data_IF_139513201846
#
_entry.id   IF_139513201846
#
_cell.length_a   1.000
_cell.length_b   1.000
_cell.length_c   1.000
_cell.angle_alpha   90.00
_cell.angle_beta   90.00
_cell.angle_gamma   90.00
#
_symmetry.space_group_name_H-M   'P 1'
#
loop_
_entity.id
_entity.type
_entity.pdbx_description
1 polymer ?
#
# COMPACT_ATOMS: atom_id res chain seq x y z
N UNK A 1 -2.16 -1.06 8.64
CA UNK A 1 -1.36 -2.60 7.67
C UNK A 1 -0.21 -1.45 6.35
N UNK A 2 0.95 -1.70 6.19
CA UNK A 2 1.36 -1.11 5.06
C UNK A 2 1.48 -1.89 3.62
N UNK A 3 0.55 -0.78 2.40
CA UNK A 3 0.20 -1.53 1.58
C UNK A 3 0.94 -0.17 0.41
N UNK A 4 1.52 -0.81 -0.66
CA UNK A 4 2.34 -0.67 -1.88
C UNK A 4 1.15 -0.09 -2.64
N UNK A 5 0.99 0.85 -3.01
CA UNK A 5 0.05 1.03 -5.22
C UNK A 5 0.94 1.08 -5.93
N UNK A 6 1.15 -0.01 -6.36
CA UNK A 6 1.79 -0.22 -7.87
C UNK A 6 1.43 -0.36 -9.09
N UNK A 7 0.29 0.61 -9.28
CA UNK A 7 -0.50 0.60 -10.10
C UNK A 7 -0.06 1.10 -11.93
N UNK A 8 1.35 1.64 -11.80
CA UNK A 8 2.25 1.88 -12.90
C UNK A 8 3.10 1.15 -13.08
N UNK A 9 3.38 0.54 -14.20
CA UNK A 9 4.52 -0.63 -14.86
C UNK A 9 6.12 -0.50 -13.84
N UNK A 10 6.21 0.94 -14.16
CA UNK A 10 7.56 1.04 -14.17
C UNK A 10 7.89 1.59 -12.82
N UNK A 11 6.60 0.94 -11.89
CA UNK A 11 6.83 0.99 -10.15
C UNK A 11 7.26 -0.43 -9.67
N UNK A 12 7.64 -1.39 -10.40
CA UNK A 12 8.47 -2.25 -9.79
C UNK A 12 8.87 -3.33 -10.81
N UNK A 13 9.79 -4.34 -10.58
CA UNK A 13 10.43 -5.68 -11.17
C UNK A 13 9.71 -6.48 -11.36
N UNK A 14 9.42 -7.11 -11.86
CA UNK A 14 8.83 -8.73 -11.87
C UNK A 14 9.86 -9.67 -11.88
N UNK A 15 10.14 -10.64 -11.00
CA UNK A 15 10.82 -11.42 -10.99
C UNK A 15 10.55 -13.15 -10.70
N UNK A 16 11.49 -13.72 -10.15
CA UNK A 16 10.65 -14.78 -9.50
C UNK A 16 11.72 -15.03 -7.75
N UNK A 17 11.36 -15.52 -7.03
CA UNK A 17 11.96 -15.83 -5.87
C UNK A 17 12.15 -17.27 -5.44
N UNK A 18 12.70 -17.76 -4.64
CA UNK A 18 12.86 -18.60 -3.89
C UNK A 18 12.62 -18.22 -1.94
N UNK A 19 11.36 -18.57 -1.65
CA UNK A 19 11.10 -18.81 -0.07
C UNK A 19 11.44 -19.71 0.62
N UNK A 20 12.27 -19.40 2.01
CA UNK A 20 12.34 -20.17 3.23
C UNK A 20 11.50 -21.86 3.15
N UNK A 21 9.80 -21.53 3.16
CA UNK A 21 9.12 -22.25 3.40
C UNK A 21 8.59 -23.29 1.99
N UNK A 22 9.26 -23.03 0.83
CA UNK A 22 9.14 -23.28 -0.36
C UNK A 22 10.20 -24.27 -1.55
N UNK A 23 10.41 -25.15 -1.66
CA UNK A 23 11.54 -25.41 -2.70
C UNK A 23 10.94 -24.81 -4.06
N UNK A 24 10.09 -24.38 -4.46
CA UNK A 24 9.64 -23.77 -5.88
C UNK A 24 9.69 -22.18 -6.03
N UNK A 25 10.12 -22.36 -7.22
CA UNK A 25 10.48 -20.67 -7.72
C UNK A 25 8.82 -20.08 -8.08
N UNK A 26 8.77 -19.09 -6.99
CA UNK A 26 7.45 -18.93 -7.10
C UNK A 26 7.72 -16.85 -7.91
N UNK A 27 6.69 -16.92 -8.82
CA UNK A 27 6.53 -15.47 -9.60
C UNK A 27 6.33 -13.72 -7.92
N UNK A 28 7.23 -13.08 -8.77
CA UNK A 28 7.17 -12.34 -7.54
C UNK A 28 7.15 -10.66 -8.12
N UNK A 29 7.36 -9.91 -7.45
CA UNK A 29 7.55 -8.65 -7.78
C UNK A 29 9.11 -7.98 -6.56
N UNK A 30 9.98 -6.85 -7.32
CA UNK A 30 10.85 -6.44 -6.63
C UNK A 30 10.40 -4.78 -6.90
N UNK A 31 10.49 -4.08 -5.29
CA UNK A 31 10.35 -2.77 -4.86
C UNK A 31 10.81 -2.27 -3.82
N UNK A 32 11.91 -1.16 -3.50
CA UNK A 32 12.29 -0.83 -2.35
C UNK A 32 13.17 -1.64 -1.55
N UNK A 33 13.74 -2.57 -2.41
CA UNK A 33 15.10 -3.48 -1.96
C UNK A 33 14.20 -4.52 -1.10
N UNK A 34 12.61 -4.87 -1.50
CA UNK A 34 11.61 -5.98 -1.01
C UNK A 34 11.39 -6.92 -1.99
N UNK A 35 11.00 -7.77 -1.65
CA UNK A 35 10.69 -9.12 -2.51
C UNK A 35 9.00 -9.29 -2.14
N UNK A 36 8.69 -9.55 -3.06
CA UNK A 36 6.57 -9.40 -2.68
C UNK A 36 6.14 -10.82 -3.76
N UNK A 37 5.98 -11.69 -3.03
CA UNK A 37 5.56 -13.05 -3.95
C UNK A 37 3.85 -12.76 -4.02
N UNK A 38 3.83 -13.59 -5.47
CA UNK A 38 2.07 -13.60 -6.14
C UNK A 38 1.38 -14.27 -5.17
N UNK A 39 0.25 -13.58 -4.55
CA UNK A 39 -0.87 -14.36 -3.44
C UNK A 39 -2.01 -14.41 -4.80
N UNK A 40 -2.62 -13.61 -5.49
CA UNK A 40 -3.97 -13.64 -6.18
C UNK A 40 -4.11 -12.57 -7.25
N UNK A 41 -5.26 -12.41 -7.82
CA UNK A 41 -6.08 -11.60 -8.34
C UNK A 41 -7.19 -11.84 -8.11
N UNK A 42 -7.97 -10.47 -8.12
CA UNK A 42 -9.12 -10.66 -7.90
C UNK A 42 -10.29 -9.40 -8.65
N UNK A 43 -11.12 -9.41 -9.11
CA UNK A 43 -11.89 -8.68 -10.25
C UNK A 43 -11.91 -6.96 -9.20
N UNK A 44 -12.34 -7.04 -8.28
CA UNK A 44 -13.10 -6.00 -7.39
C UNK A 44 -11.73 -5.24 -6.30
N UNK A 45 -11.87 -3.93 -6.58
CA UNK A 45 -10.72 -3.17 -5.57
C UNK A 45 -10.86 -3.68 -4.12
N UNK A 46 -12.38 -3.42 -3.65
CA UNK A 46 -13.13 -3.67 -2.32
C UNK A 46 -12.31 -5.29 -1.62
N UNK A 47 -12.20 -6.56 -2.71
CA UNK A 47 -11.87 -7.71 -1.88
C UNK A 47 -10.30 -7.77 -1.91
N UNK A 48 -9.92 -6.95 -2.99
CA UNK A 48 -8.18 -7.03 -2.68
C UNK A 48 -8.23 -5.95 -1.41
N UNK A 49 -8.67 -5.06 -0.97
CA UNK A 49 -8.14 -4.53 -0.03
C UNK A 49 -8.78 -5.65 1.74
N UNK A 50 -9.77 -5.92 0.99
CA UNK A 50 -10.09 -7.52 2.61
C UNK A 50 -8.84 -8.47 2.54
N UNK A 51 -8.70 -8.73 1.28
CA UNK A 51 -7.24 -9.76 1.15
C UNK A 51 -5.92 -8.91 2.07
N UNK A 52 -5.97 -7.61 1.45
CA UNK A 52 -4.65 -7.39 2.28
C UNK A 52 -4.91 -7.08 3.87
N UNK A 53 -5.73 -6.53 4.04
CA UNK A 53 -6.14 -6.36 5.54
C UNK A 53 -6.10 -7.89 6.48
N UNK A 54 -6.53 -8.81 5.91
CA UNK A 54 -6.09 -10.22 6.38
C UNK A 54 -4.74 -10.58 6.53
N UNK A 55 -3.91 -10.51 5.53
CA UNK A 55 -2.41 -10.73 5.16
C UNK A 55 -1.88 -9.46 6.63
N UNK A 56 -2.70 -8.62 7.44
CA UNK A 56 -2.53 -8.00 8.79
C UNK A 56 -2.03 -8.64 9.60
N UNK A 57 -1.23 -9.91 9.98
CA UNK A 57 -0.89 -10.27 11.52
C UNK A 57 0.40 -9.20 11.49
N UNK A 58 1.13 -8.96 12.70
CA UNK A 58 1.85 -8.22 13.48
C UNK A 58 3.38 -8.54 11.90
N UNK A 59 3.18 -6.92 11.40
CA UNK A 59 4.69 -6.36 10.93
C UNK A 59 4.44 -7.04 9.02
N UNK A 60 3.51 -7.32 8.83
CA UNK A 60 3.10 -8.08 7.63
C UNK A 60 2.98 -6.24 6.74
N UNK A 61 3.72 -6.81 5.39
CA UNK A 61 3.61 -5.58 4.57
C UNK A 61 2.72 -6.40 3.28
N UNK A 62 2.28 -5.58 2.39
CA UNK A 62 1.53 -5.97 1.18
C UNK A 62 2.27 -4.77 -0.05
N UNK A 63 1.60 -5.82 -1.15
CA UNK A 63 1.14 -4.56 -2.54
C UNK A 63 0.21 -5.03 -3.20
N UNK A 64 -0.54 -4.02 -3.46
CA UNK A 64 -1.20 -4.17 -5.15
C UNK A 64 -1.22 -3.58 -6.03
N UNK A 65 -1.26 -4.48 -7.33
CA UNK A 65 -0.74 -3.79 -8.90
C UNK A 65 -2.09 -3.83 -9.63
N UNK A 66 -2.13 -3.14 -10.63
CA UNK A 66 -3.15 -3.17 -11.59
C UNK A 66 -2.82 -3.89 -12.76
N UNK A 67 -3.92 -5.06 -13.30
CA UNK A 67 -4.09 -5.71 -14.08
C UNK A 67 -5.03 -5.46 -15.16
N UNK A 68 -5.35 -5.96 -16.37
CA UNK A 68 -6.46 -6.41 -17.00
C UNK A 68 -7.22 -7.21 -16.53
N UNK A 69 -7.18 -7.82 -15.85
CA UNK A 69 -8.30 -8.76 -14.89
C UNK A 69 -8.48 -8.15 -13.44
N UNK A 70 -8.00 -6.91 -13.23
CA UNK A 70 -8.67 -6.06 -12.09
C UNK A 70 -7.20 -6.01 -10.98
N UNK A 71 -7.10 -6.28 -9.87
CA UNK A 71 -5.70 -6.04 -8.74
C UNK A 71 -5.50 -7.34 -8.40
N UNK A 72 -3.85 -7.52 -8.56
CA UNK A 72 -3.15 -8.35 -7.97
C UNK A 72 -2.53 -7.93 -6.70
N UNK A 73 -2.61 -9.70 -5.68
CA UNK A 73 -2.10 -8.61 -4.41
C UNK A 73 -1.04 -9.65 -4.27
N UNK A 74 0.28 -9.06 -3.53
CA UNK A 74 1.12 -9.72 -3.45
C UNK A 74 1.36 -9.31 -1.89
N UNK A 75 2.60 -10.36 -1.12
CA UNK A 75 2.56 -10.65 -0.10
C UNK A 75 4.15 -10.39 0.17
N UNK A 76 4.65 -9.56 1.17
CA UNK A 76 5.85 -9.45 1.63
C UNK A 76 6.51 -10.62 2.08
N UNK A 77 7.81 -10.97 1.68
CA UNK A 77 8.48 -12.58 1.84
C UNK A 77 9.96 -11.85 2.40
N UNK A 78 10.13 -11.32 3.64
CA UNK A 78 11.14 -10.56 3.99
C UNK A 78 12.51 -12.19 3.63
N UNK A 79 11.77 -13.20 3.64
CA UNK A 79 12.98 -14.09 3.73
C UNK A 79 13.70 -14.54 2.29
N UNK A 80 12.38 -13.96 1.18
CA UNK A 80 12.95 -14.36 -0.46
C UNK A 80 14.39 -13.90 -0.20
N UNK A 81 14.63 -15.01 -1.44
CA UNK A 81 16.11 -14.75 -2.06
C UNK A 81 15.70 -14.44 -3.69
N UNK A 82 16.47 -13.52 -4.36
CA UNK A 82 15.99 -13.65 -6.12
C UNK A 82 16.47 -15.03 -6.49
N UNK A 83 15.65 -15.17 -7.79
CA UNK A 83 15.73 -16.29 -8.43
C UNK A 83 16.36 -16.19 -10.20
N UNK A 84 17.19 -16.07 -10.00
CA UNK A 84 17.86 -15.58 -11.74
C UNK A 84 16.93 -16.62 -12.79
N UNK A 85 16.70 -15.99 -14.11
CA UNK A 85 16.51 -17.07 -15.06
C UNK A 85 17.04 -18.46 -15.22
N UNK A 86 16.96 -19.79 -15.22
CA UNK A 86 18.06 -20.98 -15.36
C UNK A 86 18.98 -20.73 -16.49
N UNK A 87 18.01 -19.63 -18.05
CA UNK A 87 19.33 -19.47 -19.35
C UNK A 87 20.22 -18.05 -18.97
N UNK A 88 20.10 -17.68 -17.97
CA UNK A 88 21.10 -16.55 -16.95
C UNK A 88 21.40 -16.65 -15.91
N UNK A 89 22.25 -17.59 -15.09
CA UNK A 89 21.95 -17.44 -13.54
C UNK A 89 22.79 -16.30 -13.29
N UNK A 90 23.88 -15.31 -14.21
CA UNK A 90 24.29 -14.12 -13.14
C UNK A 90 23.61 -12.71 -13.65
N UNK A 91 22.26 -13.18 -14.40
CA UNK A 91 21.26 -11.85 -14.60
C UNK A 91 20.99 -11.33 -13.00
N UNK A 92 21.25 -10.14 -12.85
CA UNK A 92 20.93 -9.39 -11.39
C UNK A 92 19.52 -8.63 -11.94
N UNK A 93 18.77 -8.37 -10.56
CA UNK A 93 17.77 -7.63 -10.78
C UNK A 93 18.21 -5.61 -10.31
N UNK A 94 17.47 -5.81 -11.27
CA UNK A 94 17.81 -3.57 -11.07
C UNK A 94 17.07 -3.56 -9.99
N UNK A 95 17.46 -2.25 -9.12
CA UNK A 95 17.09 -1.47 -7.89
C UNK A 95 15.54 -0.86 -8.61
N UNK A 96 14.53 -0.86 -7.99
CA UNK A 96 13.30 0.18 -8.43
C UNK A 96 12.70 0.57 -7.53
N UNK A 97 12.52 1.68 -7.25
CA UNK A 97 12.11 2.85 -6.11
C UNK A 97 10.82 2.75 -6.23
N UNK A 98 10.15 2.40 -5.26
CA UNK A 98 8.79 2.33 -5.46
C UNK A 98 7.81 3.72 -4.66
N UNK A 99 6.35 3.84 -4.53
CA UNK A 99 5.82 4.93 -4.47
C UNK A 99 5.76 5.06 -2.82
N UNK A 100 5.42 5.89 -2.37
CA UNK A 100 5.05 6.10 -0.73
C UNK A 100 3.92 5.21 -0.50
N UNK A 101 4.09 4.82 0.86
CA UNK A 101 3.05 3.60 1.35
C UNK A 101 2.29 4.20 1.75
N UNK A 102 0.85 3.80 1.44
CA UNK A 102 -0.07 3.58 1.65
C UNK A 102 -1.07 2.84 3.11
N UNK A 103 -1.09 4.05 4.10
CA UNK A 103 -1.14 2.84 5.24
C UNK A 103 -2.63 2.43 5.31
N UNK A 104 -3.48 1.77 5.50
CA UNK A 104 -4.38 0.84 5.77
C UNK A 104 -4.98 0.22 7.30
N UNK A 105 -5.99 0.87 7.51
CA UNK A 105 -6.51 0.35 8.94
C UNK A 105 -8.12 0.61 8.85
N UNK A 106 -8.78 -0.77 9.15
CA UNK A 106 -10.05 -0.79 9.59
C UNK A 106 -10.03 -0.65 11.20
N UNK A 107 -9.92 -1.21 11.75
CA UNK A 107 -9.62 -0.68 13.61
C UNK A 107 -10.22 0.62 13.40
N UNK A 108 -11.41 0.62 14.02
CA UNK A 108 -11.97 2.05 14.58
C UNK A 108 -11.48 2.59 15.64
N UNK A 109 -10.79 1.49 17.11
CA UNK A 109 -10.25 2.02 18.22
C UNK A 109 -8.73 2.32 17.89
N UNK A 110 -7.98 2.39 16.59
CA UNK A 110 -6.88 2.73 15.94
C UNK A 110 -6.41 4.34 15.84
N UNK A 111 -7.79 4.88 15.35
CA UNK A 111 -7.58 6.14 15.02
C UNK A 111 -8.47 7.04 15.65
N UNK A 112 -8.39 8.15 16.08
CA UNK A 112 -9.45 8.96 16.30
C UNK A 112 -8.92 10.52 15.82
N UNK A 113 -10.66 10.90 15.74
CA UNK A 113 -11.13 12.28 14.99
C UNK A 113 -10.36 13.39 15.68
N UNK A 114 -10.23 14.33 14.81
CA UNK A 114 -9.26 15.89 15.47
C UNK A 114 -9.79 17.27 14.66
N UNK A 115 -9.57 18.37 15.29
CA UNK A 115 -8.93 18.93 13.95
C UNK A 115 -7.99 19.51 14.37
N UNK A 116 -7.29 20.01 13.02
CA UNK A 116 -5.81 20.21 12.76
C UNK A 116 -6.05 21.72 12.21
N UNK A 117 -5.11 22.60 12.98
CA UNK A 117 -4.31 23.41 12.08
C UNK A 117 -3.16 23.80 11.41
N UNK A 118 -3.09 23.91 10.08
CA UNK A 118 -1.87 23.60 9.02
C UNK A 118 -1.58 25.14 8.50
N UNK A 119 -0.22 25.36 9.06
CA UNK A 119 0.28 26.72 8.86
C UNK A 119 -0.34 27.20 7.51
N UNK A 120 -0.68 26.81 6.17
CA UNK A 120 -1.54 27.68 5.00
C UNK A 120 -2.49 27.29 5.23
N UNK A 121 -3.52 26.64 5.76
CA UNK A 121 -4.85 26.59 5.81
C UNK A 121 -5.52 27.65 6.94
N UNK A 122 -6.39 28.55 6.49
CA UNK A 122 -7.01 29.51 7.09
C UNK A 122 -8.02 29.30 8.23
N UNK A 123 -8.12 27.79 8.16
CA UNK A 123 -9.70 27.00 8.52
C UNK A 123 -9.29 25.65 9.33
N UNK A 124 -9.36 25.29 10.35
CA UNK A 124 -9.21 24.01 10.73
C UNK A 124 -9.50 22.88 10.24
N UNK A 125 -8.77 21.81 10.14
CA UNK A 125 -9.40 20.47 8.92
C UNK A 125 -9.42 19.64 9.66
N UNK A 126 -10.76 19.12 9.79
CA UNK A 126 -11.46 17.53 10.16
C UNK A 126 -10.06 16.68 9.35
N UNK A 127 -9.79 15.53 10.76
CA UNK A 127 -8.10 15.11 10.36
C UNK A 127 -8.65 13.80 11.46
N UNK A 128 -7.23 12.60 11.48
CA UNK A 128 -7.28 11.41 12.16
C UNK A 128 -6.03 11.82 13.01
N UNK A 129 -5.86 10.85 13.84
CA UNK A 129 -4.57 10.80 14.84
C UNK A 129 -4.47 9.53 14.50
N UNK A 130 -3.15 8.99 14.12
CA UNK A 130 -3.01 7.28 14.02
C UNK A 130 -1.29 7.03 13.79
N UNK A 131 -0.79 6.44 15.33
CA UNK A 131 0.48 6.08 15.89
C UNK A 131 1.06 8.02 15.94
N UNK A 132 0.15 8.56 16.74
CA UNK A 132 0.65 9.86 17.28
C UNK A 132 1.27 10.69 15.88
N UNK A 133 0.61 10.68 14.57
CA UNK A 133 0.98 11.14 13.51
C UNK A 133 -0.57 12.21 13.09
N UNK A 134 -0.58 13.36 12.52
CA UNK A 134 -1.72 13.76 12.27
C UNK A 134 -2.15 13.33 10.71
N UNK A 135 -3.31 13.43 10.39
CA UNK A 135 -4.00 13.16 8.66
C UNK A 135 -4.78 13.78 8.71
N UNK A 136 -5.15 14.97 7.65
CA UNK A 136 -6.30 14.88 6.91
C UNK A 136 -7.26 15.08 6.33
N UNK A 137 -8.42 15.10 6.56
CA UNK A 137 -9.13 14.43 5.68
C UNK A 137 -9.28 14.89 4.23
N UNK A 138 -9.21 13.66 2.97
CA UNK A 138 -8.88 13.89 1.91
C UNK A 138 -10.07 13.68 1.10
N UNK A 139 -10.46 12.43 0.39
CA UNK A 139 -11.67 12.03 0.22
C UNK A 139 -12.38 10.97 0.95
N UNK A 140 -13.25 11.01 1.15
CA UNK A 140 -14.34 9.92 1.47
C UNK A 140 -15.08 9.52 0.34
N UNK A 141 -15.35 8.23 0.03
CA UNK A 141 -16.38 7.62 -1.50
C UNK A 141 -16.42 6.31 -0.86
N UNK A 142 -16.95 5.42 -1.71
CA UNK A 142 -17.88 3.96 -1.10
C UNK A 142 -16.92 3.96 -3.03
N UNK A 143 -16.62 4.01 -3.70
CA UNK A 143 -16.12 3.52 -4.89
C UNK A 143 -14.48 3.03 -4.24
N UNK A 144 -14.46 1.85 -4.53
CA UNK A 144 -12.99 1.78 -4.03
C UNK A 144 -12.01 1.55 -4.86
N UNK A 145 -12.36 0.95 -5.95
CA UNK A 145 -11.26 1.74 -7.00
C UNK A 145 -11.09 2.97 -7.05
N UNK A 146 -11.94 3.81 -7.54
CA UNK A 146 -11.45 5.64 -7.37
C UNK A 146 -11.02 5.99 -6.27
N UNK A 147 -11.25 5.21 -5.23
CA UNK A 147 -10.36 5.39 -3.83
C UNK A 147 -9.03 4.99 -4.30
N UNK A 148 -8.36 4.12 -4.14
CA UNK A 148 -6.87 2.57 -4.81
C UNK A 148 -6.17 4.00 -5.82
N UNK A 149 -7.54 4.14 -6.96
CA UNK A 149 -6.54 5.18 -7.66
C UNK A 149 -5.89 6.40 -7.93
N UNK A 150 -6.88 7.56 -6.49
CA UNK A 150 -6.41 8.39 -5.96
C UNK A 150 -5.38 7.85 -5.15
N UNK A 151 -5.28 7.23 -3.91
CA UNK A 151 -4.11 7.01 -2.97
C UNK A 151 -2.94 6.30 -3.74
N UNK A 152 -2.95 5.57 -4.98
CA UNK A 152 -1.80 5.37 -5.83
C UNK A 152 -1.29 6.99 -6.17
N UNK A 153 -1.71 7.74 -6.98
CA UNK A 153 -1.85 9.07 -7.80
C UNK A 153 -0.98 9.93 -6.67
N UNK A 154 -1.49 10.19 -5.48
CA UNK A 154 -0.54 10.40 -3.95
C UNK A 154 0.36 9.75 -3.69
N UNK A 155 0.77 8.81 -3.58
CA UNK A 155 1.57 7.80 -3.06
C UNK A 155 2.86 8.13 -3.80
N UNK A 156 2.50 8.57 -5.24
CA UNK A 156 3.36 8.16 -6.29
C UNK A 156 3.69 9.97 -6.32
N UNK A 157 3.48 10.79 -5.77
CA UNK A 157 3.88 12.31 -5.56
C UNK A 157 4.65 12.51 -4.71
N UNK A 158 4.47 11.24 -4.14
CA UNK A 158 5.64 11.34 -2.69
C UNK A 158 5.05 11.50 -1.53
N UNK A 159 2.96 11.41 -1.53
CA UNK A 159 2.58 12.01 -0.10
C UNK A 159 2.33 10.74 0.60
N UNK A 160 2.36 10.79 1.80
CA UNK A 160 2.07 9.65 2.96
C UNK A 160 0.65 9.57 2.88
N UNK A 161 -0.09 8.55 3.02
CA UNK A 161 -1.72 8.58 2.76
C UNK A 161 -1.89 7.26 4.08
N UNK A 162 -3.10 7.73 4.76
CA UNK A 162 -4.19 6.78 5.72
C UNK A 162 -5.30 6.39 4.73
N UNK A 163 -5.57 5.45 4.38
CA UNK A 163 -7.02 4.80 4.44
C UNK A 163 -7.26 3.75 5.25
N UNK A 164 -8.54 4.62 6.10
CA UNK A 164 -9.70 3.73 6.60
C UNK A 164 -10.63 3.50 6.12
N UNK A 165 -11.11 1.87 6.33
CA UNK A 165 -11.87 1.30 5.91
C UNK A 165 -13.05 0.89 6.99
N UNK A 166 -14.13 1.61 6.68
CA UNK A 166 -15.45 1.65 7.37
C UNK A 166 -16.39 1.14 6.41
N UNK A 167 -16.74 -0.03 6.92
CA UNK A 167 -18.07 -0.38 6.14
C UNK A 167 -19.52 0.36 5.71
N UNK A 168 -19.64 0.82 4.57
CA UNK A 168 -19.11 0.95 3.14
C UNK A 168 -18.40 1.97 3.17
N UNK A 169 -18.07 2.61 3.51
CA UNK A 169 -17.24 4.46 2.86
C UNK A 169 -15.53 3.68 2.91
N UNK A 170 -15.21 4.64 2.36
CA UNK A 170 -13.48 4.82 2.92
C UNK A 170 -13.01 5.85 2.87
N UNK A 171 -12.15 6.45 4.06
CA UNK A 171 -11.57 7.48 4.23
C UNK A 171 -10.62 7.63 3.50
N UNK A 172 -9.82 8.26 2.89
CA UNK A 172 -8.56 8.99 2.49
C UNK A 172 -7.90 10.24 2.95
N UNK A 173 -7.01 9.86 3.65
CA UNK A 173 -6.46 11.38 4.56
C UNK A 173 -5.22 11.16 4.29
N UNK A 174 -4.29 12.60 4.28
CA UNK A 174 -3.21 13.04 3.70
C UNK A 174 -2.44 13.44 5.23
N UNK A 175 -1.23 12.73 5.29
CA UNK A 175 -0.20 12.86 6.30
C UNK A 175 0.25 14.65 6.46
N UNK A 176 0.04 15.14 7.49
CA UNK A 176 -0.06 16.51 7.81
C UNK A 176 1.57 16.83 8.59
N UNK A 177 2.20 16.93 8.65
CA UNK A 177 3.97 16.81 9.39
C UNK A 177 3.53 18.15 10.06
N UNK A 178 3.26 19.35 9.48
CA UNK A 178 3.02 20.60 10.52
C UNK A 178 1.93 20.91 10.75
N UNK A 179 1.18 19.71 10.67
CA UNK A 179 -0.29 20.24 11.75
C UNK A 179 -0.28 20.04 13.30
N UNK A 180 -1.16 20.75 13.77
CA UNK A 180 -1.44 20.94 15.45
C UNK A 180 -2.68 21.03 15.61
N UNK A 181 -3.16 20.27 16.25
CA UNK A 181 -4.75 19.90 16.89
C UNK A 181 -4.78 21.47 17.79
N UNK A 182 -6.31 21.51 17.32
CA UNK A 182 -6.59 22.54 17.86
C UNK A 182 -8.29 22.34 18.38
#
# INVERSE_FOLDING_TARGET
MACKLLFDRDLYAPCHVRVPDTDHRLSAIYVDNQFYSFLKIVPEARKAIDIVLRLGKRDSTAAITLTRRGYAVWAHEPGARYAPPARQPNYGIRPVFGPQTCLMVADESAYQTCRLQVPDVTKPLMALTYNNRYYSFFKQDTDAAKVLDIAAKLARRGDETLLVIESPTLTLALLEPNGRMV
#
